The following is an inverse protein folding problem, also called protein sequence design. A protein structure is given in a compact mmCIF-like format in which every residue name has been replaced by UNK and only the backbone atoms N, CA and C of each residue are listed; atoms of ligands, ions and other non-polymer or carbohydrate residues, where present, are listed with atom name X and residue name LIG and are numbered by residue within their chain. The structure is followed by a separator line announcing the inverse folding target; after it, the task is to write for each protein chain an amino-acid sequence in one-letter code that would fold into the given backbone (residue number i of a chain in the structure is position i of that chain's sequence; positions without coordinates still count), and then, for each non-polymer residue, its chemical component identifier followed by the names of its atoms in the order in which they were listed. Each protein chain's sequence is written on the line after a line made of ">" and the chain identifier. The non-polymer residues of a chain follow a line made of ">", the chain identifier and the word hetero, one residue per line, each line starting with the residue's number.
data_IF_308261944979
#
_entry.id   IF_308261944979
#
_cell.length_a   1.000
_cell.length_b   1.000
_cell.length_c   1.000
_cell.angle_alpha   90.00
_cell.angle_beta   90.00
_cell.angle_gamma   90.00
#
_symmetry.space_group_name_H-M   'P 1'
#
loop_
_entity.id
_entity.type
_entity.pdbx_description
1 polymer ?
#
# COMPACT_ATOMS: atom_id res chain seq x y z
N UNK A 1 3.28 69.46 3.48
CA UNK A 1 2.46 69.58 4.41
C UNK A 1 1.04 70.02 4.39
N UNK A 2 0.12 69.19 5.39
CA UNK A 2 -1.46 69.75 5.19
C UNK A 2 -2.37 70.36 4.07
N UNK A 3 -3.72 68.96 3.71
CA UNK A 3 -4.52 69.74 3.27
C UNK A 3 -5.52 70.17 3.73
N UNK A 4 -7.03 70.73 3.26
CA UNK A 4 -7.96 70.49 3.51
C UNK A 4 -8.85 70.18 2.50
N UNK A 5 -9.98 69.49 1.97
CA UNK A 5 -10.89 68.78 2.86
C UNK A 5 -12.06 70.12 2.88
N UNK A 6 -13.01 69.59 2.05
CA UNK A 6 -14.10 69.10 2.07
C UNK A 6 -15.10 69.53 0.71
N UNK A 7 -16.01 69.09 -0.22
CA UNK A 7 -17.20 67.53 0.04
C UNK A 7 -17.31 67.56 -1.23
N UNK A 8 -18.34 66.74 -1.74
CA UNK A 8 -18.89 65.84 -1.19
C UNK A 8 -20.20 64.91 -2.21
N UNK A 9 -20.99 64.15 -1.67
CA UNK A 9 -21.68 63.52 -1.93
C UNK A 9 -21.61 61.89 -3.29
N UNK A 10 -22.16 61.10 -3.46
CA UNK A 10 -23.25 60.47 -2.90
C UNK A 10 -24.31 59.62 -3.46
N UNK A 11 -23.41 58.38 -3.62
CA UNK A 11 -24.73 57.38 -4.24
C UNK A 11 -23.85 56.07 -4.77
N UNK A 12 -23.85 55.31 -4.71
CA UNK A 12 -23.96 53.61 -4.90
C UNK A 12 -25.13 52.57 -4.49
N UNK A 13 -25.02 51.44 -4.77
CA UNK A 13 -24.51 50.82 -6.37
C UNK A 13 -25.47 50.22 -6.93
N UNK A 14 -25.13 50.10 -8.81
CA UNK A 14 -25.73 49.03 -9.53
C UNK A 14 -24.70 48.30 -9.89
N UNK A 15 -25.04 46.91 -9.95
CA UNK A 15 -23.78 45.80 -9.73
C UNK A 15 -24.21 45.62 -11.19
N UNK A 16 -23.81 44.74 -11.91
CA UNK A 16 -23.63 43.88 -13.44
C UNK A 16 -22.09 43.11 -14.28
N UNK A 17 -21.75 42.74 -13.93
CA UNK A 17 -20.21 42.69 -14.32
C UNK A 17 -19.28 41.40 -15.17
N UNK A 18 -20.01 40.48 -14.75
CA UNK A 18 -19.80 38.86 -15.15
C UNK A 18 -17.77 38.62 -14.47
N UNK A 19 -17.14 38.63 -13.56
CA UNK A 19 -15.94 38.01 -13.45
C UNK A 19 -15.13 36.85 -14.49
N UNK A 20 -14.69 36.67 -15.09
CA UNK A 20 -13.76 35.63 -15.56
C UNK A 20 -12.83 35.51 -14.80
N UNK A 21 -12.81 34.72 -12.93
CA UNK A 21 -11.68 34.13 -12.16
C UNK A 21 -11.26 33.20 -13.41
N UNK A 22 -9.90 32.88 -13.90
CA UNK A 22 -9.34 31.86 -14.32
C UNK A 22 -9.11 30.56 -13.08
N UNK A 23 -9.15 29.63 -12.89
CA UNK A 23 -9.61 28.98 -12.13
C UNK A 23 -8.29 28.76 -11.45
N UNK A 24 -7.66 29.07 -10.06
CA UNK A 24 -6.45 29.28 -9.24
C UNK A 24 -6.50 27.85 -8.93
N UNK A 25 -5.31 27.21 -9.02
CA UNK A 25 -4.75 25.81 -8.66
C UNK A 25 -4.96 25.76 -7.39
N UNK A 26 -5.12 25.33 -6.75
CA UNK A 26 -5.54 24.80 -5.15
C UNK A 26 -4.01 23.85 -4.59
N UNK A 27 -3.00 24.86 -4.30
CA UNK A 27 -1.65 24.55 -4.20
C UNK A 27 -2.35 23.33 -3.22
N UNK A 28 -1.12 22.88 -3.35
CA UNK A 28 -1.13 21.44 -2.15
C UNK A 28 -1.06 21.78 -0.75
N UNK A 29 -1.91 21.91 0.30
CA UNK A 29 -2.26 22.40 1.91
C UNK A 29 -1.42 21.70 2.67
N UNK A 30 -1.20 20.47 2.46
CA UNK A 30 -0.41 19.52 3.66
C UNK A 30 1.21 19.73 4.16
N UNK A 31 1.18 19.71 5.14
CA UNK A 31 2.32 20.11 5.94
C UNK A 31 3.91 18.88 5.67
N UNK A 32 4.94 18.70 5.39
CA UNK A 32 5.92 17.45 5.49
C UNK A 32 5.74 16.30 6.99
N UNK A 33 5.12 16.83 7.78
CA UNK A 33 4.61 16.02 8.87
C UNK A 33 2.72 14.66 7.98
N UNK A 34 1.97 15.66 7.40
CA UNK A 34 1.17 14.73 6.75
C UNK A 34 1.48 14.41 6.08
N UNK A 35 2.88 14.58 5.10
CA UNK A 35 3.12 13.59 3.52
C UNK A 35 3.46 12.48 4.14
N UNK A 36 4.56 12.61 5.46
CA UNK A 36 4.72 11.52 6.26
C UNK A 36 3.96 10.67 7.04
N UNK A 37 2.87 11.44 7.60
CA UNK A 37 1.53 10.48 8.32
C UNK A 37 1.03 9.66 7.15
N UNK A 38 0.54 10.48 5.69
CA UNK A 38 -0.23 9.66 4.66
C UNK A 38 1.10 8.52 3.93
N UNK A 39 2.29 9.08 3.60
CA UNK A 39 3.05 7.85 3.45
C UNK A 39 2.95 6.50 4.07
N UNK A 40 3.04 7.20 5.44
CA UNK A 40 3.29 6.13 6.64
C UNK A 40 2.06 4.86 6.89
N UNK A 41 0.54 5.59 6.70
CA UNK A 41 -0.39 5.16 6.82
C UNK A 41 -0.30 4.19 5.19
N UNK A 42 -0.38 4.53 4.40
CA UNK A 42 -0.60 3.92 3.05
C UNK A 42 0.41 2.84 2.55
N UNK A 43 1.74 2.74 3.30
CA UNK A 43 2.41 1.69 3.08
C UNK A 43 2.47 0.80 4.55
N UNK A 44 3.04 1.55 5.99
CA UNK A 44 2.11 0.52 6.83
C UNK A 44 0.96 0.03 7.37
N UNK A 45 0.46 -0.34 6.13
CA UNK A 45 -0.92 -1.17 6.43
C UNK A 45 -0.49 -2.41 6.84
N UNK A 46 -1.42 -2.89 7.83
CA UNK A 46 -1.50 -4.51 8.96
C UNK A 46 -0.52 -5.43 7.81
N UNK A 47 -1.58 -5.69 6.33
CA UNK A 47 -1.04 -6.43 5.31
C UNK A 47 0.32 -6.40 4.90
N UNK A 48 0.63 -5.55 4.73
CA UNK A 48 2.00 -5.07 4.36
C UNK A 48 2.94 -5.85 5.32
N UNK A 49 3.01 -5.68 6.54
CA UNK A 49 4.00 -5.87 7.44
C UNK A 49 3.60 -7.05 8.34
N UNK A 50 2.52 -8.01 8.61
CA UNK A 50 2.08 -8.54 8.92
C UNK A 50 2.59 -10.35 8.19
N UNK A 51 2.77 -10.43 7.18
CA UNK A 51 3.48 -11.67 6.23
C UNK A 51 4.65 -11.43 6.33
N UNK A 52 5.96 -10.37 6.80
CA UNK A 52 6.97 -10.40 6.85
C UNK A 52 8.00 -11.68 7.68
N UNK A 53 7.00 -11.88 8.55
CA UNK A 53 7.82 -13.09 9.72
C UNK A 53 7.54 -14.41 8.82
N UNK A 54 6.56 -14.59 8.04
CA UNK A 54 7.04 -15.86 7.19
C UNK A 54 7.60 -15.74 6.32
N UNK A 55 7.80 -14.42 5.04
CA UNK A 55 9.04 -14.15 4.21
C UNK A 55 10.56 -14.67 4.87
N UNK A 56 10.34 -14.07 5.63
CA UNK A 56 12.04 -14.07 6.64
C UNK A 56 11.97 -15.77 7.02
N UNK A 57 10.99 -16.81 7.28
CA UNK A 57 10.93 -17.92 7.39
C UNK A 57 11.38 -18.52 6.47
N UNK A 58 10.35 -18.12 5.57
CA UNK A 58 10.28 -18.74 3.65
C UNK A 58 11.74 -18.83 3.20
N UNK A 59 12.78 -17.50 3.54
CA UNK A 59 13.78 -17.23 2.81
C UNK A 59 15.41 -18.12 3.78
N UNK A 60 14.80 -18.20 5.34
CA UNK A 60 15.88 -18.20 6.28
C UNK A 60 16.54 -16.81 6.92
N UNK A 61 17.42 -16.81 7.82
CA UNK A 61 18.12 -15.84 8.53
C UNK A 61 18.91 -15.18 7.50
N UNK A 62 19.60 -15.53 7.06
CA UNK A 62 20.22 -14.80 6.17
C UNK A 62 19.66 -14.11 4.93
N UNK A 63 19.58 -14.87 4.22
CA UNK A 63 18.28 -14.38 3.23
C UNK A 63 17.41 -13.47 3.25
N UNK A 64 16.75 -13.47 4.41
CA UNK A 64 15.54 -12.91 4.60
C UNK A 64 15.53 -10.88 5.28
N UNK A 65 16.98 -11.11 6.31
CA UNK A 65 17.37 -10.47 6.38
C UNK A 65 18.38 -9.10 5.12
N UNK A 66 19.19 -9.78 4.37
CA UNK A 66 19.43 -9.13 3.29
C UNK A 66 18.37 -8.93 2.27
N UNK A 67 17.21 -9.40 2.21
CA UNK A 67 16.39 -9.25 0.66
C UNK A 67 15.15 -7.78 2.21
N UNK A 68 14.99 -7.66 3.09
CA UNK A 68 14.92 -6.81 4.08
C UNK A 68 15.55 -5.41 3.69
N UNK A 69 17.07 -5.94 3.88
CA UNK A 69 17.64 -4.41 3.98
C UNK A 69 17.71 -3.93 2.45
N UNK A 70 18.05 -4.85 1.54
CA UNK A 70 17.73 -4.30 0.23
C UNK A 70 16.53 -3.67 -0.10
N UNK A 71 15.40 -4.86 0.09
CA UNK A 71 14.35 -4.09 -0.22
C UNK A 71 14.04 -2.82 0.39
N UNK A 72 14.16 -2.46 1.29
CA UNK A 72 14.26 -1.11 2.48
C UNK A 72 14.91 0.25 1.89
N UNK A 73 16.24 -0.14 1.07
CA UNK A 73 16.86 0.67 0.82
C UNK A 73 16.63 0.97 -0.59
N UNK A 74 16.05 0.31 -1.95
CA UNK A 74 15.69 0.33 -3.12
C UNK A 74 14.68 0.97 -3.24
N UNK A 75 14.10 0.55 -2.46
CA UNK A 75 12.54 1.51 -2.69
C UNK A 75 12.71 2.84 -1.82
N UNK A 76 13.19 2.79 -0.39
CA UNK A 76 13.66 4.33 0.01
C UNK A 76 14.48 4.98 -1.13
N UNK A 77 15.41 4.99 -1.80
CA UNK A 77 15.87 5.81 -2.86
C UNK A 77 15.15 5.87 -3.86
N UNK A 78 14.25 4.72 -4.37
CA UNK A 78 13.32 5.11 -5.15
C UNK A 78 12.08 5.99 -5.06
N UNK A 79 12.02 5.90 -3.60
CA UNK A 79 10.56 7.13 -3.04
C UNK A 79 11.49 8.40 -3.17
N UNK A 80 12.64 8.26 -2.89
CA UNK A 80 13.19 9.94 -3.17
C UNK A 80 13.65 10.10 -4.94
N UNK A 81 13.77 9.30 -5.47
CA UNK A 81 13.77 9.74 -7.00
C UNK A 81 12.81 9.67 -7.28
N UNK A 82 11.73 9.34 -7.46
CA UNK A 82 10.05 9.75 -7.96
C UNK A 82 9.49 11.33 -7.13
N UNK A 83 10.20 11.20 -5.48
CA UNK A 83 9.80 12.82 -5.27
C UNK A 83 10.53 13.60 -6.29
N UNK A 84 11.80 13.50 -6.70
CA UNK A 84 12.40 14.48 -6.84
C UNK A 84 12.00 14.66 -8.68
N UNK A 85 11.27 14.01 -9.35
CA UNK A 85 10.74 14.32 -10.95
C UNK A 85 9.57 14.81 -10.62
N UNK A 86 9.12 14.74 -9.87
CA UNK A 86 7.16 15.58 -9.49
C UNK A 86 7.22 16.72 -10.62
N UNK A 87 8.32 17.41 -10.61
CA UNK A 87 8.35 18.67 -11.48
C UNK A 87 9.25 18.15 -12.82
N UNK A 88 8.78 18.04 -13.63
CA UNK A 88 9.58 17.57 -14.56
C UNK A 88 9.58 18.50 -16.15
N UNK A 89 10.78 18.95 -17.08
CA UNK A 89 10.41 19.52 -18.18
C UNK A 89 9.17 20.87 -17.51
N UNK A 90 9.53 21.62 -16.25
CA UNK A 90 8.82 22.54 -15.48
C UNK A 90 7.25 22.43 -15.57
N UNK A 91 6.15 21.27 -15.68
CA UNK A 91 5.22 21.20 -15.65
C UNK A 91 5.68 20.35 -13.99
N UNK A 92 4.11 19.93 -13.24
CA UNK A 92 4.11 20.18 -12.25
C UNK A 92 3.08 18.12 -12.99
N UNK A 93 3.28 17.16 -11.90
CA UNK A 93 2.79 16.03 -12.55
C UNK A 93 1.85 15.16 -11.03
N UNK A 94 0.35 15.66 -11.50
CA UNK A 94 -0.67 15.05 -10.10
C UNK A 94 -0.54 13.39 -10.13
N UNK A 95 -0.04 12.85 -10.59
CA UNK A 95 -0.28 11.63 -10.86
C UNK A 95 0.90 10.62 -11.46
N UNK A 96 1.23 9.66 -10.94
CA UNK A 96 2.59 8.53 -11.61
C UNK A 96 2.29 8.41 -13.02
N UNK A 97 1.14 7.77 -13.65
CA UNK A 97 0.91 7.73 -14.86
C UNK A 97 1.58 9.02 -15.43
N UNK A 98 0.89 10.48 -15.57
CA UNK A 98 1.15 11.03 -15.75
C UNK A 98 2.68 11.66 -16.17
N UNK A 99 3.20 11.65 -15.05
CA UNK A 99 4.84 11.76 -14.81
C UNK A 99 5.50 10.83 -15.61
N UNK A 100 5.08 9.29 -15.39
CA UNK A 100 5.71 8.41 -16.48
C UNK A 100 5.58 8.62 -17.95
N UNK A 101 4.11 9.24 -18.14
CA UNK A 101 4.00 9.80 -19.46
C UNK A 101 4.95 11.08 -20.46
N UNK A 102 5.12 12.22 -19.02
CA UNK A 102 6.43 12.87 -19.75
C UNK A 102 7.60 12.52 -19.74
N UNK A 103 7.60 11.63 -18.98
CA UNK A 103 9.37 11.00 -19.27
C UNK A 103 9.59 9.92 -20.75
N UNK A 104 8.70 9.18 -20.45
CA UNK A 104 8.43 7.95 -21.29
C UNK A 104 7.90 8.02 -22.69
N UNK A 105 6.88 9.03 -22.55
CA UNK A 105 5.72 9.35 -23.53
C UNK A 105 4.70 8.07 -23.52
N UNK A 106 3.77 8.15 -24.51
CA UNK A 106 2.66 6.77 -24.38
C UNK A 106 3.04 5.73 -23.90
N UNK A 107 3.95 4.91 -24.29
CA UNK A 107 4.56 3.87 -22.92
C UNK A 107 4.62 3.52 -22.03
N UNK A 108 5.09 5.04 -21.19
CA UNK A 108 5.41 4.95 -19.47
C UNK A 108 4.22 4.97 -19.25
N UNK A 109 2.75 5.88 -19.86
CA UNK A 109 1.50 6.46 -19.40
C UNK A 109 0.94 4.53 -19.30
N UNK A 110 0.71 3.73 -20.44
CA UNK A 110 0.25 2.63 -20.48
C UNK A 110 0.91 1.63 -19.22
N UNK A 111 2.70 1.80 -19.54
CA UNK A 111 3.10 0.70 -18.36
C UNK A 111 3.04 0.58 -16.64
N UNK A 112 2.60 1.95 -16.28
CA UNK A 112 2.21 2.26 -14.56
C UNK A 112 0.52 2.28 -14.93
N UNK A 113 0.13 2.68 -15.86
CA UNK A 113 -1.39 2.83 -15.46
C UNK A 113 -1.49 0.91 -15.57
N UNK A 114 -1.36 0.05 -15.92
CA UNK A 114 -1.53 -1.61 -16.22
C UNK A 114 -1.14 -1.82 -14.50
N UNK A 115 0.68 -1.78 -14.22
CA UNK A 115 1.09 -2.13 -12.95
C UNK A 115 0.26 -1.36 -12.01
N UNK A 116 0.02 -0.28 -11.68
CA UNK A 116 -0.86 0.25 -10.82
C UNK A 116 -2.34 0.01 -10.54
N UNK A 117 -2.82 -0.02 -11.27
CA UNK A 117 -4.31 -0.88 -11.32
C UNK A 117 -3.69 -2.54 -10.75
N UNK A 118 -2.84 -3.10 -11.13
CA UNK A 118 -2.51 -4.35 -10.80
C UNK A 118 -2.35 -3.97 -9.02
N UNK A 119 -1.29 -3.87 -8.81
CA UNK A 119 -1.14 -3.10 -7.65
C UNK A 119 -2.55 -2.72 -6.98
N UNK A 120 -3.37 -2.18 -7.22
CA UNK A 120 -4.55 -1.24 -6.67
C UNK A 120 -5.22 -3.06 -6.48
N UNK A 121 -5.57 -3.37 -7.72
CA UNK A 121 -6.50 -5.13 -7.33
C UNK A 121 -6.05 -5.82 -6.38
N UNK A 122 -4.86 -6.26 -6.28
CA UNK A 122 -3.76 -7.01 -5.57
C UNK A 122 -3.88 -6.83 -3.99
N UNK A 123 -3.33 -5.44 -4.10
CA UNK A 123 -3.62 -4.71 -2.13
C UNK A 123 -5.20 -4.61 -1.76
N UNK A 124 -6.10 -4.46 -2.54
CA UNK A 124 -7.08 -4.48 -2.24
C UNK A 124 -8.52 -5.96 -1.93
N UNK A 125 -8.01 -6.83 -2.45
CA UNK A 125 -8.03 -8.45 -2.16
C UNK A 125 -6.96 -8.75 -1.46
N UNK A 126 -6.11 -8.79 -0.78
CA UNK A 126 -5.21 -9.02 0.08
C UNK A 126 -5.54 -8.65 1.25
N UNK A 127 -5.97 -7.24 1.66
CA UNK A 127 -6.36 -6.49 2.93
C UNK A 127 -8.03 -7.01 2.96
N UNK A 128 -8.65 -7.13 2.20
CA UNK A 128 -10.16 -7.58 2.53
C UNK A 128 -10.17 -9.02 2.91
N UNK A 129 -8.90 -9.95 2.47
CA UNK A 129 -9.05 -11.36 3.29
C UNK A 129 -8.13 -10.83 4.64
N UNK A 130 -7.16 -10.47 4.73
CA UNK A 130 -6.76 -9.93 6.19
C UNK A 130 -7.71 -9.42 7.50
N UNK A 131 -8.52 -8.26 6.65
CA UNK A 131 -9.80 -7.70 7.68
C UNK A 131 -11.19 -8.80 8.10
N UNK A 132 -10.93 -9.84 6.56
CA UNK A 132 -12.18 -11.05 6.88
C UNK A 132 -11.58 -11.81 8.04
N UNK A 133 -10.05 -11.83 7.90
CA UNK A 133 -9.08 -12.57 8.57
C UNK A 133 -8.99 -12.20 10.44
N UNK A 134 -9.23 -11.43 10.28
CA UNK A 134 -9.23 -10.18 11.70
C UNK A 134 -10.78 -10.11 12.38
N UNK A 135 -11.63 -10.19 11.48
CA UNK A 135 -13.06 -9.99 12.02
C UNK A 135 -13.79 -11.18 12.73
N UNK A 136 -13.22 -12.74 11.95
CA UNK A 136 -13.39 -13.95 12.19
C UNK A 136 -12.32 -13.93 13.72
N UNK A 137 -10.95 -13.49 14.13
CA UNK A 137 -10.18 -14.12 14.56
C UNK A 137 -11.06 -13.14 16.33
N UNK A 138 -11.73 -11.95 15.97
CA UNK A 138 -12.32 -11.61 16.95
C UNK A 138 -13.64 -12.03 17.42
N UNK A 139 -14.62 -12.35 16.52
CA UNK A 139 -15.31 -13.69 16.96
C UNK A 139 -15.22 -14.56 17.32
N UNK A 140 -14.10 -15.69 16.94
CA UNK A 140 -13.79 -16.08 17.45
C UNK A 140 -13.44 -16.30 19.14
N UNK A 141 -12.86 -15.44 19.37
CA UNK A 141 -12.59 -15.13 21.03
C UNK A 141 -14.12 -15.10 21.93
N UNK A 142 -15.55 -14.20 21.04
CA UNK A 142 -16.35 -13.92 21.96
C UNK A 142 -17.54 -15.15 21.68
N UNK A 143 -17.30 -15.77 21.00
CA UNK A 143 -18.39 -16.87 20.33
C UNK A 143 -17.85 -18.16 20.64
N UNK A 144 -18.64 -18.95 21.15
CA UNK A 144 -17.72 -20.53 21.39
C UNK A 144 -18.89 -21.28 20.24
N UNK A 145 -17.96 -22.43 20.02
CA UNK A 145 -18.47 -23.50 18.87
C UNK A 145 -20.10 -23.81 18.95
N UNK A 146 -20.38 -23.65 19.93
CA UNK A 146 -21.73 -23.97 19.94
C UNK A 146 -22.80 -22.90 19.58
N UNK A 147 -22.42 -21.92 19.41
CA UNK A 147 -22.69 -20.34 18.84
C UNK A 147 -23.24 -20.38 17.48
N UNK A 148 -23.10 -21.75 16.45
CA UNK A 148 -22.65 -21.28 15.14
C UNK A 148 -21.43 -20.66 14.94
N UNK A 149 -20.77 -21.88 13.35
CA UNK A 149 -19.37 -21.17 13.32
C UNK A 149 -19.74 -20.58 12.03
N UNK A 150 -19.51 -19.30 11.86
CA UNK A 150 -19.48 -18.27 11.08
C UNK A 150 -18.39 -18.35 9.91
N UNK A 151 -18.47 -18.95 9.00
CA UNK A 151 -17.23 -18.52 7.82
C UNK A 151 -16.14 -17.24 7.71
N UNK A 152 -14.88 -17.58 7.09
CA UNK A 152 -14.22 -16.41 7.04
C UNK A 152 -14.93 -15.69 5.36
N UNK A 153 -15.33 -16.87 4.80
CA UNK A 153 -16.01 -15.95 3.60
C UNK A 153 -17.51 -15.20 3.90
N UNK A 154 -18.16 -15.38 5.05
CA UNK A 154 -19.14 -14.65 5.23
C UNK A 154 -18.40 -13.44 5.78
N UNK A 155 -17.27 -13.33 7.02
CA UNK A 155 -16.37 -11.55 7.44
C UNK A 155 -16.23 -11.08 6.30
N UNK A 156 -15.58 -11.95 4.87
CA UNK A 156 -14.74 -10.90 3.88
C UNK A 156 -16.11 -10.60 3.33
N UNK A 157 -17.25 -10.74 3.02
CA UNK A 157 -18.47 -10.39 2.58
C UNK A 157 -19.10 -9.29 3.57
N UNK A 158 -18.83 -9.58 4.52
CA UNK A 158 -19.82 -8.61 5.54
C UNK A 158 -18.56 -7.21 5.06
N UNK A 159 -17.09 -7.38 5.74
CA UNK A 159 -16.09 -6.12 5.47
C UNK A 159 -16.87 -5.44 3.88
N UNK A 160 -16.40 -6.17 2.57
CA UNK A 160 -16.88 -5.81 1.39
C UNK A 160 -17.87 -5.00 1.42
N UNK A 161 -18.96 -5.48 1.99
CA UNK A 161 -20.33 -5.00 2.12
C UNK A 161 -20.06 -3.51 2.81
N UNK A 162 -19.48 -3.78 3.47
CA UNK A 162 -19.10 -2.20 4.40
C UNK A 162 -18.31 -1.29 3.76
N UNK A 163 -16.97 -1.67 3.06
CA UNK A 163 -16.26 -1.05 2.17
C UNK A 163 -17.18 -0.22 0.70
N UNK A 164 -18.16 -1.12 0.48
CA UNK A 164 -18.92 -0.55 -0.91
C UNK A 164 -19.72 0.86 -0.38
N UNK A 165 -20.23 0.68 0.66
CA UNK A 165 -20.49 1.65 1.63
C UNK A 165 -20.31 2.56 1.94
N UNK A 166 -19.34 2.84 2.40
CA UNK A 166 -17.88 3.35 2.55
C UNK A 166 -17.46 4.21 0.66
N UNK A 167 -17.14 3.52 0.23
CA UNK A 167 -16.87 4.11 -1.69
C UNK A 167 -17.96 4.41 -1.88
N UNK A 168 -19.28 4.29 -1.54
CA UNK A 168 -20.51 5.41 -2.04
C UNK A 168 -20.20 6.81 -1.46
N UNK A 169 -19.70 6.88 -0.27
CA UNK A 169 -19.35 8.28 0.32
C UNK A 169 -18.79 9.30 -0.68
N UNK A 170 -19.11 10.50 -0.92
CA UNK A 170 -17.97 11.20 -1.53
C UNK A 170 -17.21 12.37 -0.43
N UNK A 171 -15.87 11.79 -0.71
CA UNK A 171 -14.57 12.18 -0.10
C UNK A 171 -14.47 11.89 1.16
N UNK A 172 -14.22 10.47 1.79
CA UNK A 172 -13.99 10.23 3.03
C UNK A 172 -12.64 10.93 3.77
N UNK A 173 -11.74 10.74 2.44
CA UNK A 173 -9.96 11.43 2.84
C UNK A 173 -10.33 12.73 3.22
N UNK A 174 -11.02 13.83 2.69
CA UNK A 174 -10.60 14.79 3.54
C UNK A 174 -10.91 14.99 5.04
N UNK A 175 -11.89 13.79 5.59
CA UNK A 175 -11.85 13.76 6.82
C UNK A 175 -11.08 14.06 7.74
N UNK A 176 -10.19 15.19 8.28
CA UNK A 176 -9.07 14.79 9.09
C UNK A 176 -9.08 13.82 10.54
N UNK A 177 -10.25 13.50 10.62
CA UNK A 177 -10.70 12.28 11.77
C UNK A 177 -10.52 10.86 11.41
N UNK A 178 -11.15 10.80 10.22
CA UNK A 178 -11.06 9.56 9.65
C UNK A 178 -9.15 8.93 9.29
N UNK A 179 -8.59 9.90 9.06
CA UNK A 179 -7.13 10.40 9.02
C UNK A 179 -6.40 9.43 9.87
N UNK A 180 -7.07 10.47 10.99
CA UNK A 180 -6.08 10.39 12.86
C UNK A 180 -6.96 8.73 13.25
N UNK A 181 -7.88 8.78 13.02
CA UNK A 181 -8.14 7.14 13.40
C UNK A 181 -7.61 6.05 12.95
N UNK A 182 -6.99 6.27 11.65
CA UNK A 182 -6.48 5.13 10.55
C UNK A 182 -4.82 5.11 11.28
N UNK A 183 -4.16 6.73 11.07
CA UNK A 183 -3.01 6.99 11.70
C UNK A 183 -2.56 6.30 12.73
N UNK A 184 -3.53 6.36 14.16
CA UNK A 184 -3.41 5.74 15.22
C UNK A 184 -3.73 4.54 15.16
N UNK A 185 -4.67 3.82 14.23
CA UNK A 185 -4.80 2.22 14.38
C UNK A 185 -3.47 1.80 13.65
N UNK A 186 -2.61 2.17 12.65
CA UNK A 186 -1.45 1.97 12.27
C UNK A 186 -0.29 1.64 13.05
N UNK A 187 0.00 3.08 14.46
CA UNK A 187 0.46 2.69 15.88
C UNK A 187 0.27 1.46 16.74
N UNK A 188 -1.11 1.67 16.38
CA UNK A 188 -1.79 0.81 17.95
C UNK A 188 -1.41 -0.81 17.71
N UNK A 189 -1.63 -0.68 15.86
CA UNK A 189 -1.51 -2.19 15.04
C UNK A 189 0.19 -2.99 15.79
N UNK A 190 1.01 -1.68 15.31
CA UNK A 190 2.51 -2.03 15.02
C UNK A 190 3.00 -2.25 16.05
N UNK A 191 2.46 -1.57 17.57
CA UNK A 191 2.90 -1.92 18.93
C UNK A 191 1.90 -2.95 19.57
N UNK A 192 0.93 -3.39 19.30
CA UNK A 192 -0.23 -4.42 20.18
C UNK A 192 0.79 -5.81 19.58
N UNK A 193 1.10 -6.01 17.72
CA UNK A 193 1.84 -6.48 17.12
C UNK A 193 2.89 -7.47 17.57
N UNK A 194 3.81 -6.36 17.76
CA UNK A 194 5.34 -6.45 18.05
C UNK A 194 5.03 -6.53 19.69
N UNK A 195 4.31 -6.34 20.38
CA UNK A 195 4.72 -7.05 22.02
C UNK A 195 3.85 -8.21 22.43
N UNK A 196 2.74 -8.43 21.75
CA UNK A 196 2.37 -9.56 21.81
C UNK A 196 3.47 -11.01 20.95
N UNK A 197 3.74 -10.61 20.21
CA UNK A 197 4.92 -11.55 19.47
C UNK A 197 6.19 -11.82 20.15
N UNK A 198 6.52 -10.70 20.93
CA UNK A 198 7.75 -10.93 21.88
C UNK A 198 6.88 -11.54 22.86
N UNK A 199 6.06 -11.60 23.60
CA UNK A 199 5.38 -12.14 24.40
C UNK A 199 5.62 -13.77 24.47
N UNK A 200 4.36 -14.07 23.69
CA UNK A 200 4.77 -14.92 23.17
C UNK A 200 5.75 -15.99 22.66
N UNK A 201 6.67 -15.56 22.20
CA UNK A 201 8.08 -15.92 21.93
C UNK A 201 8.95 -16.08 23.45
N UNK A 202 8.45 -15.28 24.11
CA UNK A 202 9.06 -16.17 26.02
C UNK A 202 8.26 -16.94 26.44
N UNK A 203 7.20 -17.24 25.90
CA UNK A 203 5.63 -18.44 26.69
C UNK A 203 6.10 -19.50 25.57
N UNK A 204 6.60 -19.58 24.18
CA UNK A 204 6.77 -20.88 23.72
C UNK A 204 8.50 -21.23 24.32
N UNK A 205 8.07 -23.07 24.40
CA UNK A 205 9.71 -23.61 24.20
C UNK A 205 10.02 -23.34 23.61
N UNK A 206 11.73 -23.05 23.82
CA UNK A 206 11.94 -22.97 23.01
C UNK A 206 13.18 -23.87 22.09
N UNK A 207 12.84 -25.10 22.49
CA UNK A 207 13.49 -26.22 21.92
C UNK A 207 12.58 -26.59 21.09
N UNK A 208 11.04 -26.50 21.09
CA UNK A 208 9.55 -26.72 20.04
C UNK A 208 10.39 -25.68 18.65
N UNK A 209 11.00 -24.20 19.35
CA UNK A 209 10.87 -23.44 17.65
C UNK A 209 12.00 -24.17 16.50
N UNK A 210 11.29 -24.94 15.69
CA UNK A 210 12.61 -24.91 14.46
C UNK A 210 12.56 -23.94 13.40
N UNK A 211 13.43 -23.24 13.06
CA UNK A 211 14.26 -22.49 11.86
C UNK A 211 14.42 -23.31 10.66
N UNK A 212 14.38 -24.77 10.86
CA UNK A 212 14.97 -25.08 9.22
C UNK A 212 13.86 -24.69 8.23
N UNK A 213 13.88 -24.82 6.89
CA UNK A 213 13.32 -24.55 6.07
C UNK A 213 12.33 -25.21 6.00
N UNK A 214 11.06 -25.38 5.60
CA UNK A 214 10.31 -26.35 5.25
C UNK A 214 10.13 -27.02 4.23
N UNK A 215 9.35 -28.42 3.82
CA UNK A 215 9.52 -29.43 2.76
C UNK A 215 10.49 -29.80 2.33
N UNK A 216 10.56 -30.31 0.68
CA UNK A 216 10.92 -31.13 -0.01
C UNK A 216 11.88 -29.97 -0.79
N UNK A 217 13.08 -29.47 -1.56
CA UNK A 217 14.00 -28.64 -2.42
C UNK A 217 12.95 -27.80 -3.43
N UNK A 218 12.21 -28.30 -3.66
CA UNK A 218 11.28 -27.57 -5.09
C UNK A 218 10.19 -26.55 -4.14
N UNK A 219 9.49 -27.14 -2.92
CA UNK A 219 8.88 -26.04 -1.68
C UNK A 219 9.55 -25.20 -1.02
N UNK A 220 10.90 -25.41 -0.78
CA UNK A 220 12.00 -24.33 -0.38
C UNK A 220 12.29 -23.14 -1.43
N UNK A 221 12.55 -24.27 -2.73
CA UNK A 221 13.08 -22.98 -4.07
C UNK A 221 11.33 -22.01 -3.76
N UNK A 222 9.91 -22.51 -4.34
CA UNK A 222 9.44 -21.89 -4.35
C UNK A 222 8.63 -21.30 -3.55
N UNK A 223 8.87 -21.43 -2.16
CA UNK A 223 8.47 -20.33 -1.33
C UNK A 223 9.15 -19.28 -0.82
N UNK A 224 10.74 -19.60 -1.42
CA UNK A 224 11.53 -18.62 -1.23
C UNK A 224 10.95 -17.30 -2.49
N UNK A 225 11.09 -18.03 -3.97
CA UNK A 225 10.36 -16.85 -4.41
C UNK A 225 8.63 -16.29 -4.10
N UNK A 226 8.03 -17.12 -3.57
CA UNK A 226 7.02 -15.87 -3.24
C UNK A 226 6.91 -15.34 -1.80
N UNK A 227 8.26 -15.53 -1.05
CA UNK A 227 9.32 -14.89 -0.03
C UNK A 227 9.46 -13.20 -0.64
N UNK A 228 10.13 -13.13 -1.88
CA UNK A 228 10.45 -11.87 -2.41
C UNK A 228 9.56 -11.52 -3.14
N UNK A 229 8.23 -11.75 -3.52
CA UNK A 229 6.74 -11.34 -3.71
C UNK A 229 6.38 -10.24 -2.96
N UNK A 230 6.39 -10.99 -1.24
CA UNK A 230 5.84 -10.60 -0.19
C UNK A 230 6.46 -9.48 0.34
N UNK A 231 8.05 -9.60 0.31
CA UNK A 231 9.03 -8.46 1.00
C UNK A 231 8.88 -7.18 -0.27
N UNK A 232 8.76 -7.93 -1.61
CA UNK A 232 8.00 -6.27 -2.96
C UNK A 232 7.19 -5.43 -2.62
N UNK A 233 6.02 -6.26 -1.88
CA UNK A 233 4.74 -5.64 -1.34
C UNK A 233 4.66 -4.92 -0.54
N UNK A 234 5.42 -5.50 0.88
CA UNK A 234 5.68 -4.86 2.13
C UNK A 234 6.07 -3.18 1.87
N UNK A 235 7.02 -2.78 1.06
CA UNK A 235 7.89 -1.99 0.85
C UNK A 235 7.20 -0.84 -0.53
N UNK A 236 6.19 -1.38 -0.74
CA UNK A 236 5.11 -0.84 -2.33
C UNK A 236 4.84 0.68 -1.90
N UNK A 237 4.69 1.46 -3.16
CA UNK A 237 3.88 2.68 -2.85
C UNK A 237 3.52 3.27 -4.44
N UNK A 238 2.69 2.41 -4.79
CA UNK A 238 2.45 2.77 -6.14
C UNK A 238 1.53 4.47 -6.29
N UNK A 239 1.38 4.91 -5.26
CA UNK A 239 0.52 6.15 -4.58
C UNK A 239 1.53 7.87 -4.19
N UNK A 240 2.75 7.74 -4.41
CA UNK A 240 3.57 8.59 -4.16
C UNK A 240 3.09 9.51 -4.30
N UNK A 241 3.57 9.78 -5.95
CA UNK A 241 3.15 11.32 -7.04
C UNK A 241 1.94 11.74 -6.43
N UNK A 242 0.65 11.14 -6.32
CA UNK A 242 -0.83 11.16 -6.21
C UNK A 242 -0.76 12.17 -4.59
N UNK A 243 0.02 11.01 -3.27
CA UNK A 243 0.17 11.51 -2.20
C UNK A 243 0.97 12.86 -2.07
N UNK A 244 1.85 13.13 -3.35
CA UNK A 244 2.94 14.26 -3.52
C UNK A 244 2.10 15.39 -3.99
N UNK A 245 1.24 15.39 -4.54
CA UNK A 245 0.52 16.87 -4.69
C UNK A 245 -0.62 17.44 -4.15
N UNK A 246 -0.68 17.04 -2.55
CA UNK A 246 -1.07 17.16 -1.74
C UNK A 246 -0.57 18.23 -0.79
N UNK A 247 0.57 18.23 -0.69
CA UNK A 247 1.83 18.67 -0.10
C UNK A 247 2.06 19.97 -0.51
N UNK A 248 2.26 21.16 0.34
CA UNK A 248 2.63 22.35 0.43
C UNK A 248 3.89 22.69 -0.45
N UNK A 249 4.71 23.73 -0.84
CA UNK A 249 5.22 24.19 -0.72
C UNK A 249 6.73 24.49 0.02
N UNK A 250 7.70 23.75 -0.29
CA UNK A 250 8.46 23.57 -1.09
C UNK A 250 7.94 21.78 -0.81
N UNK A 251 7.87 22.12 -2.13
CA UNK A 251 7.09 20.07 -2.59
C UNK A 251 8.32 19.43 -2.18
N UNK A 252 9.26 19.18 -2.75
CA UNK A 252 10.45 18.55 -2.90
C UNK A 252 11.27 18.09 -1.81
N UNK A 253 11.22 19.39 -0.83
CA UNK A 253 11.78 19.41 -0.24
C UNK A 253 10.65 18.56 1.34
N UNK A 254 9.79 19.19 1.06
CA UNK A 254 8.83 18.73 2.34
C UNK A 254 8.46 17.20 2.20
N UNK A 255 8.40 16.71 1.31
CA UNK A 255 8.09 15.22 0.61
C UNK A 255 9.55 14.12 0.95
N UNK A 256 10.75 14.93 0.41
CA UNK A 256 12.28 14.44 1.11
C UNK A 256 12.09 14.08 2.65
N UNK A 257 11.61 14.91 3.39
CA UNK A 257 11.16 15.17 4.78
C UNK A 257 10.50 14.00 5.08
N UNK A 258 9.13 14.04 4.53
CA UNK A 258 7.78 12.81 4.75
C UNK A 258 8.01 11.64 4.08
N UNK A 259 8.99 10.98 3.39
CA UNK A 259 9.51 9.56 3.04
C UNK A 259 10.43 9.75 3.91
N UNK A 260 11.32 9.93 4.37
CA UNK A 260 12.36 9.57 5.40
C UNK A 260 12.19 9.45 6.67
N UNK A 261 11.17 10.16 7.57
CA UNK A 261 10.21 10.02 8.71
C UNK A 261 9.51 8.84 8.35
N UNK A 262 8.63 8.65 6.87
CA UNK A 262 8.07 7.75 7.00
C UNK A 262 8.82 5.89 7.41
N UNK A 263 9.67 5.93 6.31
CA UNK A 263 10.91 5.12 6.21
C UNK A 263 11.25 4.48 7.84
N UNK A 264 11.81 5.71 8.07
CA UNK A 264 12.15 5.34 9.58
C UNK A 264 11.26 4.38 10.70
N UNK A 265 10.15 4.88 10.27
CA UNK A 265 8.59 4.56 10.77
C UNK A 265 8.76 2.94 10.70
N UNK A 266 8.58 2.73 9.66
CA UNK A 266 8.43 1.53 8.53
C UNK A 266 9.72 0.59 9.09
N UNK A 267 11.14 0.66 9.39
CA UNK A 267 11.68 0.11 9.58
C UNK A 267 12.19 -0.42 11.26
N UNK A 268 11.05 1.03 12.16
CA UNK A 268 11.17 0.33 13.45
C UNK A 268 10.07 -0.45 13.69
N UNK A 269 9.02 -0.64 13.18
CA UNK A 269 7.99 -1.09 12.95
C UNK A 269 7.75 -3.00 12.23
N UNK A 270 8.12 -2.85 10.29
CA UNK A 270 8.24 -3.71 10.06
C UNK A 270 9.33 -4.81 10.37
N UNK A 271 10.94 -4.15 10.34
CA UNK A 271 11.62 -5.50 10.88
C UNK A 271 11.76 -5.68 12.77
N UNK A 272 11.61 -4.91 13.50
CA UNK A 272 11.37 -5.16 14.73
C UNK A 272 9.94 -6.59 14.73
N UNK A 273 9.12 -6.26 14.25
CA UNK A 273 7.91 -7.27 13.55
C UNK A 273 8.62 -8.57 12.90
N UNK A 274 9.38 -8.58 11.51
CA UNK A 274 9.40 -9.74 11.24
C UNK A 274 10.50 -10.55 11.70
N UNK A 275 11.46 -10.01 12.69
CA UNK A 275 12.61 -10.64 13.41
C UNK A 275 12.02 -10.87 14.49
N UNK A 276 11.32 -10.34 15.03
CA UNK A 276 10.58 -10.82 16.51
C UNK A 276 9.33 -12.08 16.18
N UNK A 277 8.89 -11.69 15.50
CA UNK A 277 7.68 -12.51 14.51
C UNK A 277 8.31 -14.17 14.19
N UNK A 278 9.72 -14.26 13.43
CA UNK A 278 10.37 -15.51 13.30
C UNK A 278 10.92 -15.86 13.94
N UNK A 279 11.61 -15.38 15.05
CA UNK A 279 12.05 -15.26 16.11
C UNK A 279 11.07 -16.47 17.61
N UNK A 280 10.01 -15.52 17.52
CA UNK A 280 8.97 -16.49 18.43
C UNK A 280 8.45 -17.83 17.48
N UNK A 281 7.91 -17.65 16.18
CA UNK A 281 7.33 -19.00 15.87
C UNK A 281 8.04 -19.58 15.09
N UNK A 282 9.14 -19.36 14.31
CA UNK A 282 9.81 -20.07 13.58
C UNK A 282 9.44 -20.40 11.94
N UNK A 283 10.05 -21.45 11.88
CA UNK A 283 9.32 -22.06 10.63
C UNK A 283 7.68 -22.15 10.46
N UNK A 284 7.14 -21.99 11.55
CA UNK A 284 5.43 -22.38 11.74
C UNK A 284 4.81 -21.18 11.63
N UNK A 285 5.43 -20.48 11.35
CA UNK A 285 4.58 -18.83 11.38
C UNK A 285 3.89 -18.73 10.27
N UNK A 286 2.75 -18.06 10.72
CA UNK A 286 1.45 -18.05 9.82
C UNK A 286 1.60 -16.80 8.39
N UNK A 287 1.33 -17.19 7.55
CA UNK A 287 1.17 -16.19 6.57
C UNK A 287 0.53 -14.57 6.86
N UNK A 288 -0.08 -15.04 8.14
CA UNK A 288 -0.63 -13.57 8.93
C UNK A 288 -0.63 -14.00 9.94
N UNK A 289 0.55 -13.23 10.65
CA UNK A 289 1.29 -13.07 11.66
C UNK A 289 0.08 -12.89 13.10
N UNK A 290 -0.71 -12.22 12.95
CA UNK A 290 -2.04 -12.49 14.06
C UNK A 290 -2.61 -13.49 13.98
N UNK A 291 -2.40 -14.30 13.25
CA UNK A 291 -3.09 -16.14 12.80
C UNK A 291 -2.14 -16.81 13.50
N UNK A 292 -1.13 -16.73 14.39
CA UNK A 292 -0.12 -17.42 15.04
C UNK A 292 0.38 -16.54 16.65
N UNK A 293 -0.51 -15.88 16.89
CA UNK A 293 -0.38 -15.40 18.60
C UNK A 293 -1.39 -16.27 19.08
N UNK A 294 -1.26 -16.31 20.47
CA UNK A 294 -1.80 -17.09 21.50
C UNK A 294 -2.18 -16.35 22.58
N UNK A 295 -1.02 -15.65 23.25
CA UNK A 295 -1.11 -15.04 24.61
C UNK A 295 -0.65 -13.48 24.68
N UNK A 296 -1.55 -12.32 25.54
CA UNK A 296 -2.90 -12.25 26.24
C UNK A 296 -4.12 -11.94 24.84
N UNK A 297 -5.28 -12.89 25.07
CA UNK A 297 -6.28 -12.39 24.31
C UNK A 297 -6.85 -10.87 24.36
N UNK A 298 -6.93 -10.51 24.82
CA UNK A 298 -7.26 -9.38 25.03
C UNK A 298 -6.49 -8.31 23.91
N UNK A 299 -4.77 -8.24 23.83
CA UNK A 299 -4.08 -7.92 23.19
C UNK A 299 -3.94 -7.95 21.54
N UNK A 300 -4.53 -9.88 21.32
CA UNK A 300 -5.00 -10.06 20.17
C UNK A 300 -6.36 -9.95 19.92
N UNK A 301 -7.41 -9.54 20.53
CA UNK A 301 -8.65 -8.38 20.09
C UNK A 301 -8.15 -7.24 19.70
N UNK A 302 -6.99 -6.47 20.68
CA UNK A 302 -6.97 -5.01 20.35
C UNK A 302 -6.34 -5.28 18.61
N UNK A 303 -5.13 -5.83 18.24
CA UNK A 303 -4.13 -6.18 17.29
C UNK A 303 -5.28 -6.32 16.07
N UNK A 304 -6.19 -7.07 15.97
CA UNK A 304 -7.33 -7.48 15.32
C UNK A 304 -8.55 -6.10 14.79
N UNK A 305 -8.97 -5.54 15.99
CA UNK A 305 -9.85 -4.46 15.91
C UNK A 305 -8.90 -3.29 14.96
N UNK A 306 -7.07 -2.94 15.20
CA UNK A 306 -6.72 -1.81 14.75
C UNK A 306 -6.23 -2.09 12.99
N UNK A 307 -6.28 -3.72 12.97
CA UNK A 307 -5.87 -4.07 11.67
C UNK A 307 -7.09 -3.90 10.92
N UNK A 308 -8.49 -3.99 11.36
CA UNK A 308 -9.51 -3.71 10.31
C UNK A 308 -9.91 -2.22 10.22
N UNK A 309 -9.68 -1.39 11.95
CA UNK A 309 -9.94 0.13 11.19
C UNK A 309 -8.88 0.92 10.44
N UNK A 310 -7.72 0.22 10.66
CA UNK A 310 -6.37 0.68 9.50
C UNK A 310 -6.72 0.30 7.89
N UNK A 311 -7.24 -0.98 7.68
CA UNK A 311 -7.47 -1.48 6.13
C UNK A 311 -8.68 -1.19 5.87
N UNK A 312 -9.55 -0.53 6.62
CA UNK A 312 -10.60 0.50 6.25
C UNK A 312 -10.17 1.68 5.38
N UNK A 313 -9.67 2.37 6.25
CA UNK A 313 -8.65 3.69 5.27
C UNK A 313 -7.88 3.57 4.17
N UNK A 314 -6.97 2.77 4.18
CA UNK A 314 -5.76 1.72 3.37
C UNK A 314 -7.09 1.50 2.10
N UNK A 315 -7.99 0.41 1.96
CA UNK A 315 -8.71 0.23 1.21
C UNK A 315 -9.66 1.20 -0.06
N UNK A 316 -9.85 2.31 0.51
CA UNK A 316 -11.05 3.33 0.27
C UNK A 316 -9.55 4.42 -0.37
N UNK A 317 -8.21 4.79 0.27
CA UNK A 317 -7.02 5.06 -0.92
C UNK A 317 -6.93 4.20 -1.82
N UNK A 318 -6.78 3.05 -2.40
CA UNK A 318 -6.25 2.05 -3.42
C UNK A 318 -7.63 2.10 -4.21
N UNK A 319 -8.68 2.18 -3.47
CA UNK A 319 -9.36 2.20 -5.11
C UNK A 319 -9.25 3.56 -5.68
N UNK A 320 -8.63 4.74 -5.74
CA UNK A 320 -9.13 5.88 -6.11
C UNK A 320 -8.40 6.12 -7.29
N UNK A 321 -7.07 5.23 -7.67
CA UNK A 321 -6.28 5.03 -8.91
C UNK A 321 -7.81 4.85 -10.02
N UNK A 322 -8.28 3.34 -9.98
CA UNK A 322 -9.10 2.57 -10.28
C UNK A 322 -10.35 3.38 -10.69
N UNK A 323 -11.06 4.21 -9.24
CA UNK A 323 -12.06 5.00 -9.63
C UNK A 323 -11.63 6.52 -10.60
N UNK A 324 -10.58 7.23 -10.62
CA UNK A 324 -10.25 8.25 -11.50
C UNK A 324 -10.14 7.53 -12.90
N UNK A 325 -9.81 6.46 -12.85
CA UNK A 325 -9.56 5.78 -14.51
C UNK A 325 -10.48 5.20 -15.02
N UNK A 326 -11.98 5.23 -14.16
CA UNK A 326 -13.04 5.11 -14.80
C UNK A 326 -13.84 6.65 -14.98
N UNK A 327 -13.68 7.57 -14.20
CA UNK A 327 -14.11 9.05 -14.45
C UNK A 327 -13.25 9.92 -15.25
N UNK A 328 -12.11 9.79 -15.47
CA UNK A 328 -11.56 10.06 -16.44
C UNK A 328 -12.21 9.88 -17.84
N UNK A 329 -12.81 8.19 -18.10
CA UNK A 329 -13.40 7.86 -19.49
C UNK A 329 -14.79 8.29 -19.40
N UNK A 330 -15.63 8.41 -18.60
CA UNK A 330 -16.91 9.14 -18.20
C UNK A 330 -16.78 10.09 -18.85
N UNK A 331 -16.18 11.15 -18.07
CA UNK A 331 -16.01 12.60 -18.17
C UNK A 331 -15.70 13.03 -19.59
N UNK A 332 -15.11 12.51 -19.82
CA UNK A 332 -14.93 12.58 -21.78
C UNK A 332 -16.56 12.37 -22.44
N UNK A 333 -17.18 12.04 -22.33
CA UNK A 333 -18.69 11.60 -22.21
C UNK A 333 -20.14 12.52 -21.86
N UNK A 334 -19.87 12.77 -20.89
CA UNK A 334 -21.33 13.54 -20.34
C UNK A 334 -21.14 13.93 -18.96
N UNK A 335 -21.73 15.28 -18.36
CA UNK A 335 -21.99 15.71 -17.14
C UNK A 335 -23.54 16.24 -16.70
N UNK A 336 -23.89 15.01 -16.05
CA UNK A 336 -25.41 14.79 -15.65
C UNK A 336 -25.80 13.93 -14.75
N UNK A 337 -26.58 13.67 -14.14
CA UNK A 337 -27.30 12.85 -13.44
C UNK A 337 -26.85 11.07 -13.47
N UNK A 338 -26.73 10.80 -15.00
CA UNK A 338 -26.04 10.01 -15.39
C UNK A 338 -24.94 9.31 -15.30
N UNK A 339 -23.68 10.42 -14.36
CA UNK A 339 -22.63 10.45 -14.06
C UNK A 339 -22.53 9.58 -12.36
N UNK A 340 -23.72 10.37 -11.84
CA UNK A 340 -23.83 9.58 -10.26
C UNK A 340 -24.22 8.40 -10.50
N UNK A 341 -24.97 7.83 -11.63
CA UNK A 341 -25.62 6.56 -11.51
C UNK A 341 -24.15 5.60 -12.40
N UNK A 342 -23.44 5.90 -13.06
CA UNK A 342 -22.19 5.14 -13.51
C UNK A 342 -20.73 4.85 -12.66
N UNK A 343 -20.82 6.14 -11.41
CA UNK A 343 -19.78 6.19 -10.39
C UNK A 343 -20.52 5.12 -9.66
N UNK A 344 -21.86 4.77 -9.53
CA UNK A 344 -22.13 4.17 -8.78
C UNK A 344 -22.47 2.42 -9.02
N UNK A 345 -22.27 2.23 -10.34
CA UNK A 345 -22.71 1.04 -10.84
C UNK A 345 -20.70 0.55 -11.16
N UNK A 346 -19.78 1.67 -11.58
CA UNK A 346 -18.40 0.70 -11.51
C UNK A 346 -17.58 0.95 -10.04
N UNK A 347 -18.08 1.75 -9.02
CA UNK A 347 -17.98 1.12 -7.68
C UNK A 347 -18.29 -0.13 -7.44
N UNK A 348 -19.72 -0.37 -7.42
CA UNK A 348 -20.67 -1.57 -7.17
C UNK A 348 -19.81 -2.71 -7.87
N UNK A 349 -19.59 -2.69 -9.60
CA UNK A 349 -19.04 -4.02 -9.89
C UNK A 349 -17.64 -3.75 -9.66
N UNK A 350 -16.84 -2.89 -9.34
CA UNK A 350 -15.19 -3.14 -8.68
C UNK A 350 -15.16 -3.89 -7.51
N UNK A 351 -16.25 -3.47 -6.17
CA UNK A 351 -16.66 -3.74 -5.03
C UNK A 351 -17.34 -5.31 -5.19
N UNK A 352 -18.17 -5.47 -5.90
CA UNK A 352 -18.40 -7.19 -6.10
C UNK A 352 -17.40 -7.78 -6.79
N UNK A 353 -16.04 -7.99 -7.71
CA UNK A 353 -15.36 -8.59 -8.37
C UNK A 353 -14.08 -8.93 -7.52
N UNK A 354 -14.16 -7.67 -6.28
CA UNK A 354 -12.68 -7.77 -5.29
C UNK A 354 -13.34 -8.75 -4.03
N UNK A 355 -14.36 -8.30 -3.61
CA UNK A 355 -15.24 -9.53 -2.27
C UNK A 355 -15.24 -10.71 -3.27
N UNK A 356 -15.63 -11.00 -4.23
CA UNK A 356 -15.74 -12.37 -4.61
C UNK A 356 -14.43 -12.79 -4.65
N UNK A 357 -14.01 -11.96 -5.22
CA UNK A 357 -12.06 -13.36 -5.35
C UNK A 357 -11.52 -13.02 -3.77
N UNK A 358 -11.78 -12.46 -2.83
CA UNK A 358 -11.14 -12.58 -1.68
C UNK A 358 -12.27 -13.62 -1.21
N UNK A 359 -13.27 -13.88 -1.07
CA UNK A 359 -14.07 -15.01 -0.54
C UNK A 359 -13.61 -16.29 -1.37
N UNK A 360 -13.82 -16.23 -2.78
CA UNK A 360 -13.42 -17.50 -3.56
C UNK A 360 -12.14 -18.08 -3.40
N UNK A 361 -11.11 -17.02 -2.92
CA UNK A 361 -9.31 -17.72 -2.51
C UNK A 361 -9.18 -16.73 -1.53
N UNK A 362 -8.87 -17.24 -0.36
CA UNK A 362 -8.79 -16.54 0.95
C UNK A 362 -6.95 -16.75 0.77
N UNK A 363 -6.27 -16.60 0.22
CA UNK A 363 -4.72 -16.87 0.53
C UNK A 363 -4.30 -15.83 0.47
N UNK A 364 -4.16 -15.19 1.75
CA UNK A 364 -3.90 -14.08 2.20
C UNK A 364 -2.19 -13.86 1.48
N UNK A 365 -1.33 -14.29 2.02
CA UNK A 365 0.31 -14.64 1.21
C UNK A 365 0.38 -14.71 0.05
N UNK A 366 -0.51 -15.11 -0.84
CA UNK A 366 -0.18 -15.43 -2.16
C UNK A 366 -0.41 -14.45 -2.71
N UNK A 367 -2.10 -13.77 -2.11
CA UNK A 367 -2.29 -12.73 -3.39
C UNK A 367 -0.98 -11.08 -3.10
N UNK A 368 -0.85 -11.38 -1.47
CA UNK A 368 0.21 -10.38 -0.69
C UNK A 368 1.34 -10.51 -2.11
N UNK A 369 1.78 -11.92 -2.40
CA UNK A 369 3.21 -12.46 -3.37
C UNK A 369 2.91 -11.99 -4.53
N UNK A 370 1.82 -12.18 -5.53
CA UNK A 370 1.63 -12.00 -6.70
C UNK A 370 1.42 -10.03 -6.72
N UNK A 371 1.01 -9.53 -6.03
CA UNK A 371 0.48 -8.43 -5.96
C UNK A 371 2.20 -7.33 -5.77
N UNK A 372 2.91 -7.81 -5.01
CA UNK A 372 4.24 -7.51 -4.58
C UNK A 372 5.10 -7.71 -5.94
N UNK A 373 4.90 -8.74 -6.55
CA UNK A 373 5.75 -9.54 -7.41
C UNK A 373 5.66 -9.10 -9.02
N UNK A 374 3.81 -8.48 -9.11
CA UNK A 374 3.59 -8.00 -10.75
C UNK A 374 3.11 -6.51 -10.78
N UNK A 375 2.37 -5.91 -9.70
CA UNK A 375 2.06 -4.57 -9.08
C UNK A 375 3.19 -3.19 -8.75
N UNK A 376 3.78 -3.92 -7.29
CA UNK A 376 4.80 -2.88 -6.97
C UNK A 376 6.25 -3.33 -7.53
N UNK A 377 6.78 -4.42 -7.86
CA UNK A 377 7.67 -4.66 -8.02
C UNK A 377 8.28 -3.75 -9.41
N UNK A 378 7.61 -3.76 -10.76
CA UNK A 378 7.65 -3.18 -12.06
C UNK A 378 7.60 -1.44 -11.93
N UNK A 379 7.05 -1.10 -10.41
CA UNK A 379 6.57 0.27 -10.11
C UNK A 379 7.98 1.00 -9.19
N UNK A 380 8.02 0.40 -8.31
CA UNK A 380 8.54 1.27 -7.44
C UNK A 380 9.94 0.42 -7.51
N UNK A 381 10.55 -0.66 -7.75
CA UNK A 381 11.77 -1.07 -7.98
C UNK A 381 12.43 -1.10 -9.68
N UNK A 382 11.45 -1.34 -10.23
CA UNK A 382 12.27 -1.38 -11.58
C UNK A 382 12.28 0.13 -12.31
N UNK A 383 11.17 0.89 -12.10
CA UNK A 383 10.69 1.88 -13.39
C UNK A 383 12.03 3.41 -12.63
N UNK A 384 11.73 3.22 -11.30
CA UNK A 384 12.60 4.44 -10.79
C UNK A 384 13.93 4.34 -11.39
N UNK A 385 14.73 3.38 -11.38
CA UNK A 385 16.15 3.24 -12.33
C UNK A 385 16.16 3.80 -13.46
N UNK A 386 14.68 2.98 -14.36
CA UNK A 386 15.06 3.45 -15.64
C UNK A 386 14.65 5.01 -15.67
N UNK A 387 13.90 5.30 -15.05
CA UNK A 387 13.39 7.00 -14.92
C UNK A 387 15.18 7.87 -15.26
N UNK A 388 15.54 7.60 -13.47
CA UNK A 388 17.03 7.99 -13.28
C UNK A 388 17.75 7.82 -14.74
N UNK A 389 17.99 7.07 -15.36
CA UNK A 389 18.66 6.73 -16.64
C UNK A 389 18.19 7.61 -17.56
N UNK A 390 16.97 7.75 -17.74
CA UNK A 390 16.80 9.02 -18.66
C UNK A 390 16.37 10.00 -18.50
N UNK A 391 16.40 10.86 -17.38
CA UNK A 391 16.20 11.78 -16.60
C UNK A 391 17.84 12.49 -16.45
N UNK A 392 18.73 11.73 -16.39
CA UNK A 392 19.75 12.12 -16.11
C UNK A 392 20.42 13.14 -16.76
N UNK A 393 20.63 14.77 -16.41
CA UNK A 393 21.08 15.51 -16.00
C UNK A 393 22.22 14.83 -14.77
N UNK A 394 23.01 14.09 -15.04
CA UNK A 394 24.14 13.71 -14.09
C UNK A 394 24.76 14.95 -13.28
N UNK A 395 25.68 14.66 -11.80
CA UNK A 395 26.82 15.46 -11.91
C UNK A 395 27.96 15.75 -12.63
N UNK A 396 28.66 16.74 -12.28
CA UNK A 396 29.43 16.64 -13.68
C UNK A 396 30.99 15.89 -13.89
N UNK A 397 31.36 14.95 -12.25
CA UNK A 397 32.03 13.77 -12.37
C UNK A 397 31.89 12.67 -12.91
N UNK A 398 32.31 12.61 -14.25
CA UNK A 398 32.15 11.01 -14.88
C UNK A 398 32.46 9.96 -13.87
N UNK A 399 32.96 9.54 -12.97
CA UNK A 399 32.85 8.73 -12.40
C UNK A 399 31.78 8.34 -11.62
N UNK A 400 31.33 9.30 -11.05
CA UNK A 400 29.95 8.95 -10.03
C UNK A 400 28.81 9.17 -11.33
N UNK A 401 28.57 10.09 -13.13
CA UNK A 401 27.82 9.34 -13.55
C UNK A 401 27.71 7.81 -14.25
N UNK A 402 28.88 7.43 -13.96
CA UNK A 402 29.26 5.83 -14.63
C UNK A 402 28.27 4.69 -13.42
N UNK A 403 28.74 5.30 -12.45
CA UNK A 403 28.39 4.14 -10.96
C UNK A 403 27.14 4.23 -11.29
N UNK A 404 26.40 5.73 -11.09
CA UNK A 404 25.15 5.91 -10.93
C UNK A 404 23.76 5.15 -12.00
N UNK A 405 24.29 4.89 -13.36
CA UNK A 405 24.01 4.44 -14.30
C UNK A 405 23.56 2.98 -14.23
N UNK A 406 25.26 2.18 -13.79
CA UNK A 406 25.86 0.95 -13.39
C UNK A 406 24.92 0.63 -12.37
N UNK A 407 24.64 0.75 -11.58
CA UNK A 407 23.62 1.15 -10.13
C UNK A 407 22.32 1.02 -10.47
N UNK A 408 21.62 1.78 -11.70
CA UNK A 408 19.99 1.76 -11.98
C UNK A 408 20.22 0.34 -12.90
N UNK A 409 20.81 0.19 -13.96
CA UNK A 409 20.67 -0.86 -14.82
C UNK A 409 20.68 -2.29 -13.49
N UNK A 410 21.27 -2.55 -13.00
CA UNK A 410 21.93 -3.43 -12.13
C UNK A 410 20.53 -3.90 -11.39
N UNK A 411 19.86 -2.68 -10.96
CA UNK A 411 18.85 -2.52 -9.88
C UNK A 411 17.69 -3.47 -10.65
N UNK A 412 17.12 -2.45 -12.32
CA UNK A 412 16.34 -2.46 -12.78
C UNK A 412 16.03 -4.16 -13.02
N UNK A 413 17.36 -4.38 -13.56
CA UNK A 413 17.60 -5.74 -14.13
C UNK A 413 17.30 -6.87 -13.02
N UNK A 414 18.16 -6.87 -11.88
CA UNK A 414 17.76 -7.64 -10.54
C UNK A 414 16.30 -7.82 -9.85
N UNK A 415 15.53 -6.78 -9.77
CA UNK A 415 14.18 -6.57 -9.83
C UNK A 415 13.49 -7.11 -10.73
N UNK A 416 13.21 -7.12 -11.95
CA UNK A 416 12.64 -7.59 -13.31
C UNK A 416 12.91 -8.93 -13.06
N UNK A 417 14.14 -9.75 -12.66
CA UNK A 417 14.41 -10.84 -12.72
C UNK A 417 13.68 -11.65 -11.35
N UNK A 418 13.50 -10.64 -10.02
CA UNK A 418 13.04 -11.00 -8.71
C UNK A 418 11.08 -11.02 -8.93
N UNK A 419 10.84 -9.98 -9.46
CA UNK A 419 9.48 -10.10 -10.31
C UNK A 419 8.76 -10.97 -11.07
N UNK A 420 9.47 -11.49 -12.24
CA UNK A 420 9.20 -12.80 -12.45
C UNK A 420 9.43 -14.26 -11.69
N UNK A 421 10.19 -14.69 -10.95
CA UNK A 421 10.81 -15.11 -10.17
C UNK A 421 9.32 -15.38 -9.07
N UNK A 422 8.95 -14.11 -8.45
CA UNK A 422 8.34 -14.35 -7.46
C UNK A 422 6.84 -14.54 -8.09
N UNK A 423 6.46 -13.98 -9.91
CA UNK A 423 5.33 -14.60 -9.80
C UNK A 423 5.06 -15.70 -10.26
N UNK A 424 6.35 -16.50 -10.59
CA UNK A 424 6.18 -18.14 -10.77
C UNK A 424 5.90 -18.69 -9.61
N UNK A 425 6.70 -18.41 -8.01
CA UNK A 425 6.11 -18.64 -6.73
C UNK A 425 5.12 -18.34 -6.13
N UNK A 426 4.31 -17.07 -6.81
CA UNK A 426 2.76 -17.16 -6.33
C UNK A 426 1.72 -17.88 -6.71
N UNK A 427 1.84 -18.05 -8.30
CA UNK A 427 1.30 -18.82 -9.21
C UNK A 427 1.35 -20.33 -8.76
N UNK A 428 2.66 -20.74 -8.29
CA UNK A 428 2.94 -21.98 -7.87
C UNK A 428 2.08 -22.58 -6.40
N UNK A 429 2.23 -21.06 -5.52
CA UNK A 429 1.16 -21.69 -4.42
C UNK A 429 -0.09 -21.78 -4.78
N UNK A 430 -0.66 -20.91 -5.01
CA UNK A 430 -1.85 -20.52 -5.20
C UNK A 430 -2.50 -22.06 -6.14
N UNK A 431 -1.63 -22.62 -7.14
CA UNK A 431 -2.01 -24.03 -7.54
C UNK A 431 -1.87 -25.13 -6.98
N UNK A 432 -1.79 -24.54 -5.77
CA UNK A 432 -1.38 -26.07 -4.63
C UNK A 432 -2.58 -25.76 -3.83
N UNK A 433 -3.25 -24.58 -3.14
CA UNK A 433 -3.94 -24.14 -2.44
C UNK A 433 -5.43 -24.50 -3.37
N UNK A 434 -5.11 -24.21 -4.73
CA UNK A 434 -6.46 -24.30 -5.12
C UNK A 434 -6.97 -25.55 -4.78
N UNK A 435 -6.15 -26.77 -5.30
CA UNK A 435 -6.12 -28.50 -5.12
C UNK A 435 -6.55 -28.67 -3.58
N UNK A 436 -6.16 -27.91 -3.02
CA UNK A 436 -6.54 -28.80 -1.29
C UNK A 436 -7.98 -28.08 -0.72
N UNK A 437 -8.41 -26.65 -1.18
CA UNK A 437 -9.30 -25.69 -0.82
C UNK A 437 -10.45 -26.20 -1.09
N UNK A 438 -11.64 -25.92 -0.58
CA UNK A 438 -13.08 -26.43 -1.31
C UNK A 438 -13.53 -24.81 -1.37
N UNK A 439 -14.14 -24.42 -2.34
CA UNK A 439 -14.95 -23.08 -2.30
C UNK A 439 -16.07 -22.76 -1.35
N UNK A 440 -15.96 -21.62 -0.89
CA UNK A 440 -16.71 -21.45 0.32
C UNK A 440 -16.63 -22.11 1.54
N UNK A 441 -15.46 -23.43 1.77
CA UNK A 441 -15.51 -23.78 3.07
C UNK A 441 -14.67 -23.21 3.99
N UNK A 442 -14.90 -23.20 5.48
CA UNK A 442 -14.60 -22.59 6.11
C UNK A 442 -12.70 -22.50 6.30
N UNK A 443 -11.52 -22.34 6.37
CA UNK A 443 -10.32 -22.60 6.90
C UNK A 443 -9.64 -22.29 8.33
#
# INVERSE_FOLDING_TARGET
>A
MSSPVTAGGGGAPEDQGAGGEVGVEQGGRGTWRHAAFHVATTIATPAAYAPLPFAVASLGWPLGVCSLVVGTLVTWCSSLVVASLWQWNGEKHTSYRLLAKSIFGPWGYWYVSVFQQVASVGNNIAIQIAAGSSLKAVYKHYHTAADGAMTLQQFIILFGAFELLLSQLPDIHSLRWVNAICTASTVGFAGTTIGVTICDGYRNDRKEVSYSLQGNTATKIFRAFNALGTIAFSFGDAMLPEIQSTVREPVRANMYKGVSAAYTIIVMSYWTLAFSGYWAFGSQVQPYILSSLTAPRWAIVMANLFAVIQIAGCFQIYCRPTFAHFEERVHAKNRSCRSCLWRLMHTSAYMTVITLVSAAMPFFGDFVSICGAVGFTPLDFVLPGLALLKTSKLPDNLGSQYAVKVLSVAVAVLFSIIGVLACIGAIRSITLDVRTYKFFHDI
#
